data_IF_785121607644
#
_entry.id   IF_785121607644
#
_cell.length_a   1.000
_cell.length_b   1.000
_cell.length_c   1.000
_cell.angle_alpha   90.00
_cell.angle_beta   90.00
_cell.angle_gamma   90.00
#
_symmetry.space_group_name_H-M   'P 1'
#
loop_
_entity.id
_entity.type
_entity.pdbx_description
1 polymer ?
#
# COMPACT_ATOMS: atom_id res chain seq x y z
N UNK A 1 1.01 -2.16 24.65
CA UNK A 1 0.08 -2.45 23.94
C UNK A 1 0.43 -2.57 22.25
N UNK A 2 0.17 -3.47 21.78
CA UNK A 2 0.72 -4.24 20.58
C UNK A 2 0.86 -2.82 19.69
N UNK A 3 1.49 -1.73 19.38
CA UNK A 3 1.13 -1.32 17.68
C UNK A 3 1.25 -2.39 16.58
N UNK A 4 0.40 -2.40 15.76
CA UNK A 4 0.49 -2.83 14.08
C UNK A 4 1.69 -2.15 13.75
N UNK A 5 2.56 -2.48 13.74
CA UNK A 5 3.35 -1.49 12.55
C UNK A 5 4.89 -2.09 12.30
N UNK A 6 5.34 -1.69 11.80
CA UNK A 6 7.21 -2.64 11.86
C UNK A 6 7.46 -1.56 12.63
N UNK A 7 8.10 -2.14 13.62
CA UNK A 7 9.33 -1.21 14.94
C UNK A 7 10.32 -1.33 14.05
N UNK A 8 11.19 -0.54 13.80
CA UNK A 8 12.69 -0.55 13.77
C UNK A 8 13.03 0.66 14.38
N UNK A 9 14.26 -0.08 15.42
CA UNK A 9 15.08 0.44 16.25
C UNK A 9 16.48 0.54 15.96
N UNK A 10 17.12 1.28 15.84
CA UNK A 10 18.73 2.14 16.01
C UNK A 10 18.79 2.46 17.10
N UNK A 11 20.21 1.41 18.03
CA UNK A 11 20.75 2.00 18.56
C UNK A 11 21.88 3.23 18.05
N UNK A 12 22.31 3.82 18.68
CA UNK A 12 22.73 5.34 18.56
C UNK A 12 23.92 5.67 19.46
N UNK A 13 24.85 5.25 19.98
CA UNK A 13 25.75 5.27 21.47
C UNK A 13 25.35 6.65 21.55
N UNK A 14 26.25 7.76 20.58
CA UNK A 14 26.01 9.42 20.55
C UNK A 14 24.83 9.64 21.35
N UNK A 15 23.69 9.26 20.34
CA UNK A 15 22.41 10.02 20.70
C UNK A 15 21.41 9.97 22.12
N UNK A 16 21.98 8.93 22.82
CA UNK A 16 21.83 9.00 24.33
C UNK A 16 22.20 10.10 25.07
N UNK A 17 23.80 10.15 25.01
CA UNK A 17 24.53 11.24 25.53
C UNK A 17 24.05 12.70 25.34
N UNK A 18 23.95 12.93 23.94
CA UNK A 18 23.70 13.72 23.33
C UNK A 18 22.20 14.86 23.92
N UNK A 19 21.09 13.65 24.04
CA UNK A 19 19.27 14.26 24.60
C UNK A 19 19.70 13.51 26.02
N UNK A 20 21.04 13.36 26.80
CA UNK A 20 21.21 13.85 28.51
C UNK A 20 21.80 15.06 27.96
N UNK A 21 22.58 15.18 27.73
CA UNK A 21 23.39 16.87 27.42
C UNK A 21 21.91 17.68 27.65
N UNK A 22 21.52 17.37 26.81
CA UNK A 22 20.08 18.79 26.51
C UNK A 22 18.88 18.63 27.56
N UNK A 23 19.06 17.58 28.18
CA UNK A 23 18.02 17.23 29.73
C UNK A 23 18.79 18.40 30.31
N UNK A 24 19.70 18.53 30.35
CA UNK A 24 20.39 18.97 31.81
C UNK A 24 20.76 20.74 31.78
N UNK A 25 20.94 20.97 30.78
CA UNK A 25 20.54 22.71 29.93
C UNK A 25 19.06 23.06 29.68
N UNK A 26 17.89 22.60 29.42
CA UNK A 26 16.84 22.81 28.71
C UNK A 26 15.65 22.20 29.66
N UNK A 27 14.65 23.26 29.91
CA UNK A 27 13.68 22.35 30.18
C UNK A 27 12.97 21.52 29.19
N UNK A 28 11.97 20.60 30.46
CA UNK A 28 11.18 19.02 29.56
C UNK A 28 10.51 20.02 28.30
N UNK A 29 9.72 21.29 28.21
CA UNK A 29 8.89 21.47 27.06
C UNK A 29 10.01 21.95 25.88
N UNK A 30 11.27 22.81 26.21
CA UNK A 30 12.46 23.25 25.20
C UNK A 30 12.96 21.85 24.62
N UNK A 31 13.44 21.24 25.50
CA UNK A 31 13.75 19.96 24.79
C UNK A 31 12.83 19.28 24.02
N UNK A 32 11.96 19.08 24.33
CA UNK A 32 10.70 18.08 23.28
C UNK A 32 10.87 18.75 21.93
N UNK A 33 10.76 20.51 22.11
CA UNK A 33 10.65 21.48 20.42
C UNK A 33 12.08 21.24 19.85
N UNK A 34 13.58 21.05 20.76
CA UNK A 34 14.57 20.89 19.35
C UNK A 34 14.34 19.41 19.11
N UNK A 35 13.71 17.90 20.09
CA UNK A 35 14.11 17.42 19.47
C UNK A 35 12.94 16.73 18.16
N UNK A 36 11.91 17.48 18.25
CA UNK A 36 10.96 17.77 17.41
C UNK A 36 11.36 18.36 16.24
N UNK A 37 12.27 19.52 15.87
CA UNK A 37 12.32 20.10 14.90
C UNK A 37 14.02 19.55 14.36
N UNK A 38 14.41 18.94 15.35
CA UNK A 38 16.26 18.08 15.18
C UNK A 38 15.36 16.33 14.04
N UNK A 39 14.07 16.20 14.69
CA UNK A 39 13.47 14.65 14.05
C UNK A 39 12.76 15.21 12.96
N UNK A 40 12.49 16.65 12.56
CA UNK A 40 11.86 17.08 11.19
C UNK A 40 12.68 17.29 10.02
N UNK A 41 14.31 17.24 10.43
CA UNK A 41 15.20 17.61 9.54
C UNK A 41 15.98 16.06 9.03
N UNK A 42 16.09 15.52 10.50
CA UNK A 42 16.46 14.03 9.83
C UNK A 42 15.60 13.27 9.26
N UNK A 43 14.34 13.29 9.31
CA UNK A 43 13.16 12.23 8.62
C UNK A 43 12.49 12.90 6.95
N UNK A 44 13.43 14.17 6.60
CA UNK A 44 13.17 14.58 5.21
C UNK A 44 13.87 13.60 4.47
N UNK A 45 15.10 13.68 4.31
CA UNK A 45 15.20 12.23 3.48
C UNK A 45 15.07 10.79 3.41
N UNK A 46 14.60 10.54 4.48
CA UNK A 46 13.94 9.24 4.43
C UNK A 46 12.57 9.29 4.01
N UNK A 47 11.54 10.33 3.74
CA UNK A 47 10.50 10.45 3.45
C UNK A 47 10.62 10.39 1.71
N UNK A 48 11.73 11.32 1.37
CA UNK A 48 11.88 11.45 -0.27
C UNK A 48 12.36 10.32 -0.62
N UNK A 49 13.01 9.60 0.16
CA UNK A 49 13.56 8.15 -0.09
C UNK A 49 12.24 6.98 -0.29
N UNK A 50 11.44 7.21 0.79
CA UNK A 50 9.99 6.17 0.60
C UNK A 50 9.41 6.72 -0.48
N UNK A 51 8.89 7.94 -1.00
CA UNK A 51 8.75 8.21 -2.39
C UNK A 51 9.57 7.62 -3.01
N UNK A 52 10.77 7.08 -3.76
CA UNK A 52 11.37 7.00 -4.41
C UNK A 52 10.86 5.27 -4.48
N UNK A 53 10.77 4.59 -3.10
CA UNK A 53 10.69 3.25 -2.91
C UNK A 53 9.65 2.66 -3.34
N UNK A 54 8.52 3.72 -2.89
CA UNK A 54 7.67 3.16 -3.18
C UNK A 54 6.76 2.70 -4.45
N UNK A 55 6.60 1.90 -5.07
CA UNK A 55 6.40 1.69 -6.71
C UNK A 55 4.90 2.33 -6.83
N UNK A 56 4.72 3.32 -7.97
CA UNK A 56 3.25 3.52 -8.65
C UNK A 56 2.31 2.56 -8.47
N UNK A 57 1.44 2.48 -8.02
CA UNK A 57 0.28 1.66 -8.81
C UNK A 57 -0.46 2.37 -9.61
N UNK A 58 -1.93 2.05 -10.05
CA UNK A 58 -2.90 1.89 -11.05
C UNK A 58 -3.15 3.96 -10.51
N UNK A 59 -3.00 4.56 -9.11
CA UNK A 59 -3.83 5.39 -8.60
C UNK A 59 -2.64 6.55 -8.41
N UNK A 60 -1.58 5.91 -8.12
CA UNK A 60 -0.25 6.73 -7.42
C UNK A 60 -0.61 6.34 -5.93
N UNK A 61 -1.63 6.30 -5.54
CA UNK A 61 -2.23 6.76 -3.89
C UNK A 61 -0.72 6.80 -2.86
N UNK A 62 -0.34 5.53 -3.09
CA UNK A 62 0.32 5.22 -1.94
C UNK A 62 1.71 6.04 -2.14
N UNK A 63 2.34 6.75 -3.08
CA UNK A 63 3.31 7.42 -3.05
C UNK A 63 2.54 8.54 -2.41
N UNK A 64 1.62 9.42 -2.84
CA UNK A 64 1.12 10.17 -2.40
C UNK A 64 0.67 10.78 -1.25
N UNK A 65 0.61 9.44 -0.32
CA UNK A 65 0.41 9.27 1.12
C UNK A 65 1.63 9.02 2.10
N UNK A 66 2.65 8.94 1.33
CA UNK A 66 3.93 8.66 2.14
C UNK A 66 4.20 10.12 3.02
N UNK A 67 4.70 9.93 3.98
CA UNK A 67 4.09 11.45 5.17
C UNK A 67 5.04 10.85 6.42
N UNK A 68 5.45 11.82 7.04
CA UNK A 68 5.86 11.96 8.08
C UNK A 68 5.26 12.50 9.14
N UNK A 69 4.97 12.13 10.67
CA UNK A 69 4.14 12.16 11.39
C UNK A 69 5.37 12.68 12.51
N UNK A 70 5.56 14.06 13.33
CA UNK A 70 6.43 13.84 14.21
C UNK A 70 5.67 14.92 15.75
N UNK A 71 5.51 14.20 16.78
CA UNK A 71 4.94 14.40 17.81
C UNK A 71 5.62 14.85 18.97
N UNK A 72 6.07 16.07 19.50
CA UNK A 72 6.90 16.58 20.75
C UNK A 72 5.79 16.43 22.18
N UNK A 73 6.06 15.61 23.29
CA UNK A 73 5.90 15.42 24.35
C UNK A 73 6.25 16.42 25.41
N UNK A 74 5.54 17.67 25.77
CA UNK A 74 6.48 18.79 26.58
C UNK A 74 6.98 18.39 27.90
N UNK A 75 6.05 17.26 28.49
CA UNK A 75 5.85 17.26 29.76
C UNK A 75 7.15 16.21 29.87
N UNK A 76 7.20 15.07 29.20
CA UNK A 76 8.71 14.46 29.66
C UNK A 76 9.92 15.01 28.72
N UNK A 77 9.84 16.08 27.67
CA UNK A 77 10.98 16.45 27.40
C UNK A 77 11.44 15.58 26.22
N UNK A 78 10.51 14.60 25.29
CA UNK A 78 10.99 13.65 24.68
C UNK A 78 10.26 14.02 23.08
N UNK A 79 10.44 13.80 21.56
CA UNK A 79 9.56 13.77 20.78
C UNK A 79 9.75 12.12 19.67
N UNK A 80 8.30 11.69 19.31
CA UNK A 80 8.65 10.77 18.51
C UNK A 80 8.08 11.39 17.03
N UNK A 81 9.14 10.46 15.82
CA UNK A 81 8.93 10.81 14.63
C UNK A 81 8.15 9.27 13.91
N UNK A 82 7.33 9.38 13.28
CA UNK A 82 6.72 8.34 12.13
C UNK A 82 7.09 8.44 10.87
N UNK A 83 7.37 7.84 10.89
CA UNK A 83 7.30 7.79 8.46
C UNK A 83 6.37 6.45 8.63
N UNK A 84 5.66 6.93 7.79
CA UNK A 84 5.06 6.26 6.80
C UNK A 84 3.91 6.68 5.73
N UNK A 85 2.72 5.75 5.88
CA UNK A 85 1.89 6.46 4.73
C UNK A 85 0.94 6.54 5.81
N UNK A 86 -0.18 7.60 4.97
CA UNK A 86 -1.39 8.09 5.91
C UNK A 86 -2.56 7.38 5.30
N UNK A 87 -3.30 6.71 6.97
CA UNK A 87 -3.95 5.67 6.69
C UNK A 87 -5.37 6.49 5.92
N UNK A 88 -5.94 6.41 5.20
CA UNK A 88 -7.00 6.99 4.86
C UNK A 88 -8.11 6.88 6.01
N UNK A 89 -8.83 8.50 5.68
CA UNK A 89 -10.01 8.65 6.63
C UNK A 89 -10.88 7.33 6.94
N UNK A 90 -11.30 6.95 8.03
CA UNK A 90 -13.00 6.60 8.61
C UNK A 90 -13.97 7.12 7.90
N UNK A 91 -13.97 7.87 6.88
CA UNK A 91 -14.93 8.84 6.12
C UNK A 91 -15.92 7.64 5.21
N UNK A 92 -16.83 7.73 4.79
CA UNK A 92 -17.56 6.82 3.84
C UNK A 92 -16.28 6.89 2.53
N UNK A 93 -16.10 5.68 2.38
CA UNK A 93 -15.20 5.76 1.03
C UNK A 93 -16.06 5.89 -0.13
N UNK A 94 -16.20 6.69 -0.81
CA UNK A 94 -17.31 7.25 -2.23
C UNK A 94 -15.85 6.79 -3.27
N UNK A 95 -16.65 5.61 -3.92
CA UNK A 95 -16.09 5.29 -5.27
C UNK A 95 -15.10 6.85 -6.28
N UNK A 96 -14.54 6.50 -6.99
CA UNK A 96 -14.49 7.50 -7.96
C UNK A 96 -15.27 6.87 -8.85
N UNK A 97 -16.91 7.20 -9.24
CA UNK A 97 -18.31 6.59 -9.98
C UNK A 97 -17.46 5.52 -10.88
N UNK A 98 -18.11 4.20 -10.58
CA UNK A 98 -18.43 2.92 -11.52
C UNK A 98 -16.86 2.50 -11.91
N UNK A 99 -16.07 3.05 -11.12
CA UNK A 99 -14.47 2.71 -11.20
C UNK A 99 -13.41 2.97 -10.04
N UNK A 100 -13.77 2.24 -9.04
CA UNK A 100 -13.47 2.17 -7.74
C UNK A 100 -11.94 2.93 -7.25
N UNK A 101 -11.31 3.66 -7.86
CA UNK A 101 -10.15 4.82 -6.79
C UNK A 101 -9.82 6.28 -7.63
N UNK A 102 -10.19 6.91 -6.59
CA UNK A 102 -9.97 8.53 -6.69
C UNK A 102 -8.43 8.69 -6.18
N UNK A 103 -7.71 9.87 -7.02
CA UNK A 103 -6.26 10.20 -6.48
C UNK A 103 -6.54 10.75 -5.27
N UNK A 104 -5.57 10.48 -3.89
CA UNK A 104 -5.82 11.66 -2.75
C UNK A 104 -4.58 11.46 -2.35
N UNK A 105 -4.38 11.58 -1.44
CA UNK A 105 -3.15 11.74 -0.46
C UNK A 105 -3.26 10.84 0.97
N UNK A 106 -4.65 10.97 0.77
CA UNK A 106 -5.06 9.87 2.24
C UNK A 106 -5.81 8.77 1.53
N UNK A 107 -5.57 7.62 1.06
CA UNK A 107 -5.61 6.88 0.37
C UNK A 107 -4.84 5.45 0.10
N UNK A 108 -4.32 5.43 1.57
CA UNK A 108 -3.21 4.21 1.15
C UNK A 108 -3.83 2.39 1.67
N UNK A 109 -4.75 2.51 1.03
CA UNK A 109 -5.78 1.28 1.23
C UNK A 109 -4.53 -0.19 1.13
N UNK A 110 -3.37 -0.23 0.37
CA UNK A 110 -2.54 -1.26 -0.01
C UNK A 110 -0.80 -1.55 0.50
N UNK A 111 -0.86 -0.36 1.42
CA UNK A 111 0.37 -0.90 2.27
C UNK A 111 0.69 -1.76 3.03
N UNK A 112 -0.39 -2.80 3.17
CA UNK A 112 -0.10 -3.94 3.80
C UNK A 112 0.38 -4.98 2.92
N UNK A 113 -0.33 -4.65 2.21
CA UNK A 113 -0.02 -6.47 0.87
C UNK A 113 1.18 -5.95 0.12
N UNK A 114 1.90 -4.19 -0.01
CA UNK A 114 3.10 -4.36 -0.33
C UNK A 114 4.14 -4.24 0.35
N UNK A 115 4.29 -4.57 1.87
CA UNK A 115 4.96 -4.97 3.05
C UNK A 115 5.39 -6.31 2.95
N UNK A 116 3.83 -7.24 2.88
CA UNK A 116 4.00 -8.16 3.69
C UNK A 116 3.53 -9.29 2.41
N UNK A 117 3.15 -8.46 0.99
CA UNK A 117 2.75 -9.52 0.16
C UNK A 117 1.04 -10.05 0.39
N UNK A 118 0.60 -10.94 -0.39
CA UNK A 118 -0.38 -11.44 -0.26
C UNK A 118 0.26 -13.62 -0.20
N UNK A 119 -1.04 -14.40 0.32
CA UNK A 119 -0.81 -15.48 -0.61
C UNK A 119 -1.82 -15.70 -1.89
N UNK A 120 -1.68 -17.02 -2.32
CA UNK A 120 -1.69 -17.70 -3.76
C UNK A 120 -3.17 -17.92 -3.01
N UNK A 121 -4.29 -17.61 -3.78
CA UNK A 121 -5.80 -17.77 -3.91
C UNK A 121 -6.05 -18.90 -4.84
N UNK A 122 -6.50 -20.25 -4.78
CA UNK A 122 -7.13 -21.10 -5.29
C UNK A 122 -8.61 -21.38 -5.28
N UNK A 123 -9.00 -21.31 -6.27
CA UNK A 123 -10.56 -21.22 -6.97
C UNK A 123 -10.48 -22.65 -6.84
N UNK A 124 -10.65 -24.23 -5.76
CA UNK A 124 -10.89 -25.03 -6.19
C UNK A 124 -12.59 -25.84 -5.88
N UNK A 125 -13.40 -24.76 -6.06
CA UNK A 125 -14.90 -25.02 -6.18
C UNK A 125 -15.42 -25.33 -7.72
N UNK A 126 -15.30 -26.21 -7.88
CA UNK A 126 -15.74 -26.89 -9.45
C UNK A 126 -17.55 -26.40 -9.25
N UNK A 127 -17.82 -25.85 -10.49
CA UNK A 127 -18.84 -25.20 -10.95
C UNK A 127 -19.79 -26.29 -11.78
N UNK A 128 -20.26 -27.28 -11.06
CA UNK A 128 -21.01 -28.27 -11.96
C UNK A 128 -22.88 -28.16 -11.29
N UNK A 129 -23.37 -27.24 -11.11
CA UNK A 129 -24.67 -27.34 -11.01
C UNK A 129 -25.10 -27.37 -12.28
N UNK A 130 -26.04 -28.29 -12.42
CA UNK A 130 -27.18 -28.10 -14.07
C UNK A 130 -28.40 -26.85 -13.51
N UNK A 131 -28.76 -26.74 -14.62
CA UNK A 131 -29.46 -25.73 -14.55
C UNK A 131 -30.54 -25.93 -16.17
N UNK A 132 -31.68 -25.62 -15.76
CA UNK A 132 -32.57 -25.77 -17.42
C UNK A 132 -32.85 -24.28 -17.88
N UNK A 133 -32.60 -24.61 -19.16
CA UNK A 133 -32.27 -23.73 -20.01
C UNK A 133 -34.14 -23.41 -20.71
N UNK A 134 -34.24 -22.01 -20.33
CA UNK A 134 -36.17 -22.06 -21.02
C UNK A 134 -35.98 -22.24 -22.76
N UNK A 135 -36.53 -22.70 -23.02
CA UNK A 135 -37.11 -22.54 -24.91
C UNK A 135 -37.18 -21.52 -25.05
N UNK A 136 -36.08 -21.07 -26.42
CA UNK A 136 -36.35 -19.84 -27.17
C UNK A 136 -35.92 -20.82 -28.94
N UNK A 137 -36.41 -19.59 -29.50
CA UNK A 137 -36.02 -19.70 -30.85
C UNK A 137 -34.83 -19.38 -31.75
N UNK A 138 -33.93 -20.29 -32.35
CA UNK A 138 -32.75 -19.93 -33.30
C UNK A 138 -32.76 -19.56 -34.46
N UNK A 139 -32.30 -19.04 -35.31
CA UNK A 139 -31.71 -18.89 -36.45
C UNK A 139 -30.60 -19.92 -36.47
N UNK A 140 -30.85 -20.49 -37.98
CA UNK A 140 -29.78 -21.27 -38.63
C UNK A 140 -28.88 -20.44 -39.36
N UNK A 141 -27.68 -21.04 -39.67
CA UNK A 141 -26.70 -20.03 -40.99
C UNK A 141 -27.78 -20.43 -42.22
N UNK A 142 -28.72 -21.44 -42.42
CA UNK A 142 -29.43 -21.36 -43.51
C UNK A 142 -30.77 -20.22 -43.80
N UNK A 143 -31.17 -19.74 -42.80
CA UNK A 143 -31.85 -18.92 -42.76
C UNK A 143 -33.23 -19.71 -41.46
N UNK A 144 -33.13 -20.96 -41.91
CA UNK A 144 -34.16 -21.55 -40.77
C UNK A 144 -34.29 -21.63 -39.54
N UNK A 145 -35.54 -21.14 -38.49
CA UNK A 145 -35.92 -20.76 -37.88
C UNK A 145 -35.71 -22.06 -36.65
N UNK A 146 -35.34 -22.81 -35.78
CA UNK A 146 -36.13 -23.92 -35.05
C UNK A 146 -36.24 -23.39 -33.37
N UNK A 147 -37.19 -24.08 -32.98
CA UNK A 147 -37.46 -23.74 -31.71
C UNK A 147 -36.79 -24.85 -30.97
N UNK A 148 -35.82 -24.62 -29.70
CA UNK A 148 -35.16 -25.02 -28.80
C UNK A 148 -36.69 -25.13 -27.57
N UNK A 149 -36.62 -26.36 -27.57
CA UNK A 149 -37.18 -26.37 -26.38
C UNK A 149 -36.54 -26.58 -24.60
N UNK A 150 -37.90 -26.62 -23.87
CA UNK A 150 -36.66 -26.33 -22.76
C UNK A 150 -36.29 -27.95 -22.51
N UNK A 151 -35.12 -27.67 -21.90
CA UNK A 151 -34.04 -29.13 -21.56
C UNK A 151 -33.19 -28.83 -20.43
N UNK A 152 -32.91 -29.75 -19.91
CA UNK A 152 -31.75 -29.41 -18.48
C UNK A 152 -30.14 -29.67 -19.32
N UNK A 153 -29.30 -28.39 -18.86
CA UNK A 153 -28.30 -28.19 -19.44
C UNK A 153 -27.44 -29.01 -18.85
N UNK A 154 -26.31 -29.70 -18.68
CA UNK A 154 -25.30 -30.98 -17.62
C UNK A 154 -24.59 -29.55 -17.54
N UNK A 155 -24.17 -29.49 -15.67
CA UNK A 155 -23.22 -28.60 -15.62
C UNK A 155 -21.86 -28.56 -16.36
N UNK A 156 -21.17 -26.78 -16.12
CA UNK A 156 -20.22 -26.75 -17.41
C UNK A 156 -19.13 -27.15 -16.89
N UNK A 157 -18.53 -28.17 -15.60
CA UNK A 157 -17.59 -29.29 -15.81
C UNK A 157 -16.38 -27.92 -15.31
N UNK A 158 -16.07 -26.88 -14.70
CA UNK A 158 -15.10 -25.89 -14.98
C UNK A 158 -14.97 -25.28 -13.74
N UNK A 159 -13.90 -24.53 -13.18
CA UNK A 159 -13.25 -23.45 -12.55
C UNK A 159 -13.99 -22.50 -12.91
N UNK A 160 -14.15 -21.09 -12.25
CA UNK A 160 -14.77 -19.96 -12.64
C UNK A 160 -14.13 -19.07 -11.38
N UNK A 161 -13.49 -18.22 -11.97
CA UNK A 161 -12.93 -16.30 -11.61
C UNK A 161 -13.23 -15.65 -11.86
N UNK A 162 -13.60 -14.52 -11.28
CA UNK A 162 -14.34 -13.41 -12.22
C UNK A 162 -14.28 -12.31 -11.24
N UNK A 163 -14.01 -10.94 -11.47
CA UNK A 163 -14.48 -9.70 -10.93
C UNK A 163 -15.92 -9.08 -10.64
N UNK A 164 -16.47 -10.24 -11.22
CA UNK A 164 -18.19 -9.63 -11.25
C UNK A 164 -18.80 -9.55 -10.15
N UNK A 165 -18.29 -10.04 -8.98
CA UNK A 165 -19.33 -10.22 -8.07
C UNK A 165 -18.73 -8.81 -7.00
N UNK A 166 -17.61 -8.08 -7.10
CA UNK A 166 -16.64 -6.76 -6.56
C UNK A 166 -16.47 -6.20 -7.07
N UNK A 167 -16.73 -6.28 -8.65
CA UNK A 167 -16.32 -4.70 -9.39
C UNK A 167 -17.52 -4.33 -10.49
N UNK A 168 -18.46 -5.19 -10.21
CA UNK A 168 -19.78 -5.02 -11.06
C UNK A 168 -19.89 -5.26 -12.51
N UNK A 169 -20.91 -5.63 -12.74
CA UNK A 169 -21.22 -6.35 -14.48
C UNK A 169 -20.01 -5.81 -15.31
N UNK A 170 -19.82 -6.67 -16.09
CA UNK A 170 -18.42 -6.45 -17.51
C UNK A 170 -19.78 -7.38 -18.46
N UNK A 171 -18.87 -6.75 -19.79
CA UNK A 171 -19.28 -7.83 -21.27
C UNK A 171 -18.30 -8.58 -21.59
N UNK A 172 -18.39 -9.85 -21.93
CA UNK A 172 -17.38 -10.58 -22.49
C UNK A 172 -17.64 -10.53 -23.77
N UNK A 173 -16.16 -9.93 -24.89
CA UNK A 173 -15.87 -9.93 -25.69
C UNK A 173 -15.53 -11.76 -26.08
N UNK A 174 -16.05 -11.99 -27.00
CA UNK A 174 -15.83 -13.47 -27.87
C UNK A 174 -14.62 -12.99 -28.66
N UNK A 175 -13.16 -13.82 -28.03
CA UNK A 175 -11.79 -13.90 -28.45
C UNK A 175 -12.10 -15.01 -29.74
N UNK A 176 -11.07 -14.83 -30.68
CA UNK A 176 -10.91 -15.68 -31.76
C UNK A 176 -10.45 -17.10 -30.93
N UNK A 177 -10.81 -18.61 -31.40
CA UNK A 177 -10.66 -19.51 -30.73
C UNK A 177 -9.51 -19.99 -31.16
N UNK A 178 -9.19 -20.34 -29.23
CA UNK A 178 -7.51 -20.75 -29.54
C UNK A 178 -6.91 -21.76 -30.15
N UNK A 179 -6.01 -21.72 -30.68
CA UNK A 179 -5.51 -23.19 -31.61
C UNK A 179 -5.38 -24.13 -30.64
N UNK A 180 -5.73 -25.85 -31.56
CA UNK A 180 -5.92 -26.70 -30.86
C UNK A 180 -4.89 -27.44 -30.11
N UNK A 181 -5.07 -27.46 -28.74
CA UNK A 181 -4.15 -27.31 -27.98
C UNK A 181 -3.61 -26.59 -26.92
N UNK A 182 -4.30 -25.23 -26.73
CA UNK A 182 -3.86 -24.49 -25.94
C UNK A 182 -5.12 -24.11 -25.32
N UNK A 183 -4.79 -24.38 -23.63
CA UNK A 183 -5.89 -23.84 -22.78
C UNK A 183 -5.87 -22.33 -22.47
N UNK A 184 -7.08 -21.91 -23.74
CA UNK A 184 -7.01 -20.10 -23.86
C UNK A 184 -7.83 -19.99 -22.90
N UNK A 185 -8.21 -18.40 -22.79
CA UNK A 185 -9.23 -17.46 -22.43
C UNK A 185 -10.33 -17.51 -23.55
N UNK A 186 -11.15 -18.32 -23.46
CA UNK A 186 -12.32 -17.87 -24.82
C UNK A 186 -12.85 -16.44 -24.59
N UNK A 187 -12.64 -15.70 -23.76
CA UNK A 187 -13.56 -14.51 -23.58
C UNK A 187 -12.60 -13.27 -22.84
N UNK A 188 -12.41 -12.13 -23.52
CA UNK A 188 -12.01 -11.14 -23.00
C UNK A 188 -13.20 -10.46 -22.04
N UNK A 189 -13.10 -9.36 -21.64
CA UNK A 189 -13.78 -8.44 -20.76
C UNK A 189 -13.69 -6.99 -20.86
N UNK A 190 -14.58 -6.42 -21.01
CA UNK A 190 -15.20 -5.16 -21.34
C UNK A 190 -15.90 -4.09 -19.79
N UNK A 191 -14.56 -3.48 -19.31
CA UNK A 191 -13.87 -3.04 -19.79
C UNK A 191 -12.08 -3.59 -19.10
N UNK A 192 -11.79 -4.03 -20.11
CA UNK A 192 -10.23 -4.55 -19.91
C UNK A 192 -9.52 -5.00 -18.28
N UNK A 193 -8.77 -6.04 -18.41
CA UNK A 193 -8.20 -6.30 -17.30
C UNK A 193 -7.05 -4.73 -16.42
N UNK A 194 -6.62 -4.63 -15.41
CA UNK A 194 -7.52 -4.45 -14.43
C UNK A 194 -8.98 -4.70 -13.86
N UNK A 195 -9.52 -4.20 -14.88
CA UNK A 195 -11.18 -3.35 -14.43
C UNK A 195 -12.17 -4.24 -14.07
N UNK A 196 -11.85 -5.52 -15.18
CA UNK A 196 -12.40 -6.78 -15.50
C UNK A 196 -11.83 -7.68 -15.48
N UNK A 197 -11.84 -9.03 -15.20
CA UNK A 197 -11.30 -10.49 -15.37
C UNK A 197 -12.45 -11.43 -15.30
N UNK A 198 -12.46 -12.24 -16.06
CA UNK A 198 -12.92 -14.01 -16.39
C UNK A 198 -11.91 -14.84 -16.77
N UNK A 199 -11.83 -15.97 -15.95
CA UNK A 199 -11.00 -17.06 -16.38
C UNK A 199 -11.87 -18.36 -15.92
N UNK A 200 -11.85 -18.85 -16.94
CA UNK A 200 -12.64 -20.60 -17.01
C UNK A 200 -11.41 -21.39 -17.65
N UNK A 201 -11.41 -23.05 -16.26
CA UNK A 201 -10.36 -23.38 -16.85
C UNK A 201 -11.13 -24.88 -16.42
N UNK A 202 -10.80 -25.82 -16.23
CA UNK A 202 -10.85 -27.50 -16.42
C UNK A 202 -10.43 -27.92 -15.09
N UNK A 203 -9.10 -27.25 -14.83
CA UNK A 203 -8.67 -27.79 -13.62
C UNK A 203 -9.06 -26.48 -12.67
N UNK A 204 -8.63 -26.14 -11.27
CA UNK A 204 -8.51 -25.53 -9.93
C UNK A 204 -7.36 -24.37 -10.69
N UNK A 205 -8.20 -22.87 -10.08
CA UNK A 205 -7.63 -22.02 -10.94
C UNK A 205 -6.80 -21.20 -9.87
N UNK A 206 -5.51 -21.30 -9.60
CA UNK A 206 -4.17 -20.55 -8.95
C UNK A 206 -4.53 -18.75 -9.50
N UNK A 207 -4.90 -17.82 -8.65
CA UNK A 207 -4.61 -16.24 -8.35
C UNK A 207 -3.46 -16.61 -7.97
N UNK A 208 -2.59 -15.87 -8.32
CA UNK A 208 -0.98 -15.77 -7.72
C UNK A 208 -1.16 -14.40 -6.86
N UNK A 209 -0.79 -14.76 -5.47
CA UNK A 209 -0.64 -13.87 -4.76
C UNK A 209 0.30 -12.92 -5.24
N UNK A 210 0.23 -11.36 -4.38
CA UNK A 210 1.29 -10.18 -4.94
C UNK A 210 2.45 -10.73 -3.52
N UNK A 211 4.06 -10.12 -4.10
CA UNK A 211 4.91 -10.57 -4.04
C UNK A 211 5.02 -9.80 -2.78
N UNK A 212 5.85 -9.73 -2.03
CA UNK A 212 5.80 -8.31 -1.10
C UNK A 212 6.85 -7.43 -1.63
N UNK A 213 6.93 -6.12 -1.62
CA UNK A 213 7.23 -4.93 -2.69
C UNK A 213 6.45 -4.85 -4.12
N UNK A 214 5.57 -5.64 -4.03
CA UNK A 214 4.89 -5.82 -5.60
C UNK A 214 5.58 -6.21 -6.68
N UNK A 215 5.46 -4.65 -7.57
CA UNK A 215 6.62 -4.81 -8.94
C UNK A 215 8.47 -5.21 -8.52
N UNK A 216 8.09 -4.14 -7.51
CA UNK A 216 9.79 -3.75 -7.09
C UNK A 216 10.36 -5.49 -6.20
N UNK A 217 9.33 -6.03 -6.19
CA UNK A 217 9.83 -7.52 -4.89
C UNK A 217 10.64 -7.03 -3.85
N UNK A 218 10.63 -5.31 -3.42
CA UNK A 218 11.38 -5.05 -1.90
C UNK A 218 10.38 -4.39 -1.30
N UNK A 219 10.25 -4.52 0.13
CA UNK A 219 9.23 -3.93 0.78
C UNK A 219 9.63 -2.53 1.11
N UNK A 220 8.99 -1.58 0.68
CA UNK A 220 9.19 -0.02 0.50
C UNK A 220 10.00 0.59 1.64
N UNK A 221 8.93 0.39 2.71
CA UNK A 221 9.48 0.90 4.62
C UNK A 221 11.11 0.60 4.93
N UNK A 222 10.53 -0.78 5.16
CA UNK A 222 11.88 -1.83 5.07
C UNK A 222 13.02 -1.52 4.29
N UNK A 223 12.89 -1.69 3.30
CA UNK A 223 14.53 -0.79 2.36
C UNK A 223 14.66 0.38 2.33
N UNK A 224 13.50 1.56 2.63
CA UNK A 224 13.97 2.78 2.68
C UNK A 224 14.03 3.19 4.27
N UNK A 225 14.02 2.64 5.54
CA UNK A 225 14.59 2.56 6.39
C UNK A 225 16.05 1.93 6.62
N UNK A 226 16.27 0.59 5.92
CA UNK A 226 17.93 0.19 5.52
C UNK A 226 18.48 1.30 4.90
N UNK A 227 18.59 1.80 3.75
CA UNK A 227 19.41 2.52 3.23
C UNK A 227 19.59 4.34 3.78
N UNK A 228 18.44 4.65 5.14
CA UNK A 228 18.76 5.84 5.03
C UNK A 228 18.94 5.87 6.62
N UNK A 229 18.76 5.21 7.52
CA UNK A 229 19.41 4.97 9.19
C UNK A 229 20.40 5.61 9.15
N UNK A 230 21.70 5.51 8.52
CA UNK A 230 22.91 6.17 8.68
C UNK A 230 22.77 7.70 9.05
N UNK A 231 21.82 8.02 7.77
CA UNK A 231 21.91 9.81 7.44
C UNK A 231 20.98 10.13 8.12
N UNK A 232 19.93 9.50 8.81
CA UNK A 232 18.58 9.98 9.66
C UNK A 232 19.63 9.95 10.88
N UNK A 233 20.48 9.20 11.17
CA UNK A 233 21.26 9.28 12.54
C UNK A 233 22.25 10.41 12.60
N UNK A 234 23.03 10.54 11.45
CA UNK A 234 23.85 11.77 11.11
C UNK A 234 23.25 13.01 11.54
N UNK A 235 22.24 12.92 10.80
CA UNK A 235 21.25 14.13 10.76
C UNK A 235 21.01 14.87 11.77
N UNK A 236 20.42 14.01 12.80
CA UNK A 236 19.72 13.80 14.01
C UNK A 236 20.98 14.07 14.96
N UNK A 237 22.02 13.66 15.25
CA UNK A 237 22.99 13.83 16.15
C UNK A 237 23.67 15.07 15.83
N UNK A 238 23.92 15.44 14.32
CA UNK A 238 24.39 16.79 13.80
C UNK A 238 23.29 18.30 14.63
N UNK A 239 22.20 17.78 14.14
CA UNK A 239 21.24 18.93 14.88
C UNK A 239 21.27 18.81 16.14
N UNK A 240 21.60 17.67 17.19
CA UNK A 240 21.30 18.20 18.31
C UNK A 240 22.65 18.79 19.27
N UNK A 241 23.86 18.71 18.50
CA UNK A 241 25.21 19.28 18.71
C UNK A 241 25.23 20.48 18.41
N UNK A 242 24.17 21.28 17.12
CA UNK A 242 23.96 22.64 17.11
C UNK A 242 23.63 22.97 18.12
N UNK A 243 22.17 22.74 18.56
CA UNK A 243 21.32 23.10 19.86
C UNK A 243 21.93 23.31 20.89
N UNK A 244 23.04 22.50 21.43
CA UNK A 244 23.96 22.24 22.80
C UNK A 244 25.06 23.63 21.99
N UNK A 245 25.70 23.84 21.18
CA UNK A 245 26.53 24.88 21.27
C UNK A 245 25.93 26.19 21.31
N UNK A 246 24.95 26.38 20.60
CA UNK A 246 24.07 27.75 21.03
C UNK A 246 23.31 27.81 22.02
N UNK A 247 23.09 26.87 22.63
CA UNK A 247 22.43 27.11 24.50
C UNK A 247 23.84 27.40 25.38
N UNK A 248 24.94 26.58 24.80
CA UNK A 248 26.25 26.66 25.96
C UNK A 248 26.74 28.59 25.23
N UNK A 249 26.73 28.69 24.12
CA UNK A 249 26.76 30.07 23.94
C UNK A 249 26.16 31.03 24.38
N UNK A 250 25.03 31.14 24.14
CA UNK A 250 24.03 31.66 25.26
C UNK A 250 23.95 32.03 26.55
N UNK A 251 24.72 31.55 27.46
CA UNK A 251 25.06 30.52 28.66
C UNK A 251 26.10 31.56 28.81
N UNK A 252 27.53 31.41 28.00
CA UNK A 252 28.64 31.91 28.33
C UNK A 252 28.27 33.59 28.24
N UNK A 253 28.08 34.26 27.38
CA UNK A 253 27.15 35.21 26.73
C UNK A 253 26.75 35.95 27.98
N UNK A 254 25.64 35.29 28.34
CA UNK A 254 25.05 35.90 29.82
C UNK A 254 25.80 36.01 30.83
N UNK A 255 26.93 35.36 30.68
CA UNK A 255 27.58 34.97 31.91
C UNK A 255 28.85 35.80 32.37
N UNK A 256 29.61 36.45 30.43
CA UNK A 256 30.57 37.70 30.84
C UNK A 256 30.12 39.25 30.36
N UNK A 257 28.42 39.22 30.70
CA UNK A 257 28.33 40.39 31.47
C UNK A 257 28.04 41.23 29.93
N UNK A 258 27.96 41.47 28.95
CA UNK A 258 28.03 41.96 27.63
C UNK A 258 26.72 42.23 27.43
N UNK A 259 25.60 43.60 28.09
CA UNK A 259 24.67 43.85 27.74
C UNK A 259 24.46 44.87 26.89
#
# INVERSE_FOLDING_TARGET
MATAGITITAEIAELRELQTAIGRIFTPADKAKILQDALKKALAPALERLRQNTPEGPTGNLKRAASVKIVGYSRDGNAVGLLGYKRAGKGASESAQGGRVRKGSDRAFHQFWLEQGTKDTVIDKLSNTPYARKSHTRRNRSGSVTTVRAHQVSGQNAYYASSFNKLGPFKLKPTPRPPRGEDGQRVETQPGYPQAFFKRSSQPITIKGLRAGGILGQPPLKTTWEQTSTTVAEILSRELRISLERALSTLTRSATGNL
#
